data_IF_488445500924
#
_entry.id   IF_488445500924
#
_cell.length_a   1.000
_cell.length_b   1.000
_cell.length_c   1.000
_cell.angle_alpha   90.00
_cell.angle_beta   90.00
_cell.angle_gamma   90.00
#
_symmetry.space_group_name_H-M   'P 1'
#
loop_
_entity.id
_entity.type
_entity.pdbx_description
1 polymer ?
#
# COMPACT_ATOMS: atom_id res chain seq x y z
N UNK A 1 -31.50 0.09 3.04
CA UNK A 1 -31.23 -0.43 2.52
C UNK A 1 -30.70 -1.98 2.45
N UNK A 2 -30.80 -2.83 2.11
CA UNK A 2 -30.44 -3.82 1.88
C UNK A 2 -29.00 -3.71 1.29
N UNK A 3 -27.73 -3.29 2.38
CA UNK A 3 -26.54 -3.97 1.50
C UNK A 3 -26.22 -5.16 1.46
N UNK A 4 -26.20 -5.16 0.03
CA UNK A 4 -26.05 -6.69 -0.39
C UNK A 4 -24.48 -7.51 0.01
N UNK A 5 -23.84 -7.96 0.68
CA UNK A 5 -23.26 -8.94 1.05
C UNK A 5 -21.94 -8.62 0.19
N UNK A 6 -20.99 -8.98 0.42
CA UNK A 6 -19.72 -8.82 -0.90
C UNK A 6 -19.37 -9.92 -0.41
N UNK A 7 -19.80 -11.11 -1.13
CA UNK A 7 -19.10 -12.44 -1.05
C UNK A 7 -17.91 -12.95 -1.29
N UNK A 8 -16.86 -13.53 -1.23
CA UNK A 8 -15.14 -14.09 -1.60
C UNK A 8 -15.33 -14.03 -3.17
N UNK A 9 -16.46 -15.34 -3.40
CA UNK A 9 -16.72 -15.71 -4.98
C UNK A 9 -16.72 -14.54 -5.81
N UNK A 10 -17.10 -13.27 -5.71
CA UNK A 10 -17.78 -12.26 -6.13
C UNK A 10 -16.18 -11.32 -6.37
N UNK A 11 -15.16 -11.12 -5.09
CA UNK A 11 -14.81 -10.88 -5.08
C UNK A 11 -13.02 -11.41 -5.85
N UNK A 12 -13.11 -12.54 -6.01
CA UNK A 12 -12.41 -13.83 -6.52
C UNK A 12 -12.58 -13.65 -8.57
N UNK A 13 -14.09 -14.00 -8.37
CA UNK A 13 -14.19 -13.55 -10.13
C UNK A 13 -14.23 -11.81 -10.35
N UNK A 14 -14.02 -11.12 -9.42
CA UNK A 14 -13.45 -9.89 -10.06
C UNK A 14 -12.72 -9.01 -10.29
N UNK A 15 -11.53 -9.55 -9.15
CA UNK A 15 -10.19 -10.32 -9.72
C UNK A 15 -9.35 -10.61 -10.84
N UNK A 16 -10.34 -12.11 -11.02
CA UNK A 16 -9.16 -12.53 -11.97
C UNK A 16 -10.34 -12.42 -13.36
N UNK A 17 -11.32 -11.56 -13.34
CA UNK A 17 -11.94 -11.02 -14.78
C UNK A 17 -11.39 -9.32 -15.08
N UNK A 18 -10.41 -9.10 -13.91
CA UNK A 18 -9.95 -7.57 -13.94
C UNK A 18 -10.68 -5.95 -13.88
N UNK A 19 -11.58 -6.40 -13.05
CA UNK A 19 -12.66 -5.58 -12.59
C UNK A 19 -12.04 -4.57 -11.10
N UNK A 20 -11.12 -5.31 -10.54
CA UNK A 20 -10.25 -4.60 -9.20
C UNK A 20 -9.33 -4.32 -10.06
N UNK A 21 -9.57 -2.99 -10.02
CA UNK A 21 -8.12 -2.26 -11.13
C UNK A 21 -7.13 -0.85 -10.01
N UNK A 22 -6.02 -1.15 -10.58
CA UNK A 22 -5.28 0.13 -9.39
C UNK A 22 -5.85 1.42 -10.12
N UNK A 23 -5.81 2.30 -9.20
CA UNK A 23 -6.21 3.63 -9.20
C UNK A 23 -5.11 4.61 -8.31
N UNK A 24 -5.04 5.27 -8.59
CA UNK A 24 -3.75 6.49 -8.64
C UNK A 24 -4.06 7.69 -8.24
N UNK A 25 -3.80 8.08 -6.71
CA UNK A 25 -3.70 9.20 -5.99
C UNK A 25 -2.61 9.98 -5.80
N UNK A 26 -2.68 11.21 -6.22
CA UNK A 26 -1.43 11.85 -5.93
C UNK A 26 -0.63 12.30 -5.00
N UNK A 27 0.37 12.24 -4.92
CA UNK A 27 1.44 12.21 -3.54
C UNK A 27 2.16 13.37 -4.06
N UNK A 28 2.13 14.14 -3.40
CA UNK A 28 2.89 15.91 -3.43
C UNK A 28 4.07 16.08 -2.59
N UNK A 29 5.34 17.09 -2.51
CA UNK A 29 5.97 17.30 -1.69
C UNK A 29 5.36 19.03 -0.85
N UNK A 30 6.39 19.28 -0.16
CA UNK A 30 5.85 20.40 0.83
C UNK A 30 5.76 21.50 -0.30
N UNK A 31 6.44 21.77 -1.50
CA UNK A 31 6.58 22.74 -2.59
C UNK A 31 5.47 22.33 -3.51
N UNK A 32 4.03 21.44 -3.33
CA UNK A 32 2.76 20.65 -3.97
C UNK A 32 3.68 20.32 -5.38
N UNK A 33 5.01 19.88 -5.44
CA UNK A 33 5.35 19.42 -6.86
C UNK A 33 5.43 18.00 -6.80
N UNK A 34 4.38 17.14 -7.69
CA UNK A 34 3.88 16.17 -7.74
C UNK A 34 5.71 15.15 -7.61
N UNK A 35 5.29 14.13 -6.57
CA UNK A 35 6.48 13.46 -6.54
C UNK A 35 6.16 11.46 -6.59
N UNK A 36 4.96 11.45 -6.71
CA UNK A 36 4.54 10.15 -7.04
C UNK A 36 3.12 10.12 -6.69
N UNK A 37 2.78 8.87 -6.80
CA UNK A 37 1.32 8.50 -6.77
C UNK A 37 1.07 7.10 -5.88
N UNK A 38 0.10 6.90 -5.34
CA UNK A 38 -0.55 5.64 -4.03
C UNK A 38 -1.03 4.90 -4.77
N UNK A 39 -1.05 3.84 -4.87
CA UNK A 39 -1.97 2.93 -5.69
C UNK A 39 -3.77 2.48 -4.57
N UNK A 40 -4.21 2.39 -5.47
CA UNK A 40 -5.69 2.21 -4.75
C UNK A 40 -6.56 1.31 -5.07
N UNK A 41 -6.88 -0.07 -4.50
CA UNK A 41 -7.62 -0.60 -5.43
C UNK A 41 -9.49 -0.36 -5.89
N UNK A 42 -9.88 -0.50 -6.77
CA UNK A 42 -11.20 -0.10 -6.43
C UNK A 42 -11.96 -0.93 -7.84
N UNK A 43 -12.86 -1.65 -7.16
CA UNK A 43 -13.64 -2.47 -7.74
C UNK A 43 -14.83 -1.91 -8.55
N UNK A 44 -14.67 -2.06 -9.53
CA UNK A 44 -15.75 -1.67 -11.07
C UNK A 44 -16.50 -2.87 -10.99
N UNK A 45 -17.94 -2.28 -10.78
CA UNK A 45 -19.14 -3.20 -10.68
C UNK A 45 -19.86 -3.00 -11.73
N UNK A 46 -20.00 -1.78 -12.56
CA UNK A 46 -20.44 -1.07 -13.67
C UNK A 46 -20.05 0.19 -13.63
N UNK A 47 -20.47 0.95 -14.97
CA UNK A 47 -19.63 1.94 -15.65
C UNK A 47 -20.22 3.51 -14.64
N UNK A 48 -21.37 3.58 -13.93
CA UNK A 48 -21.76 4.10 -12.29
C UNK A 48 -21.61 3.89 -11.23
N UNK A 49 -21.21 2.19 -10.92
CA UNK A 49 -20.86 2.15 -9.43
C UNK A 49 -19.32 1.44 -9.67
N UNK A 50 -18.66 2.29 -8.40
CA UNK A 50 -17.28 2.18 -7.94
C UNK A 50 -17.63 1.20 -6.34
N UNK A 51 -16.85 0.19 -5.71
CA UNK A 51 -16.40 -0.08 -4.72
C UNK A 51 -15.08 0.37 -3.93
N UNK A 52 -15.44 0.45 -2.76
CA UNK A 52 -14.01 1.39 -2.40
C UNK A 52 -13.56 0.00 -1.64
N UNK A 53 -12.23 0.36 -1.81
CA UNK A 53 -11.39 -0.48 -0.59
C UNK A 53 -12.17 -1.28 0.77
N UNK A 54 -12.50 -0.50 1.61
CA UNK A 54 -13.30 -0.62 2.60
C UNK A 54 -14.25 -1.69 2.62
N UNK A 55 -15.23 -1.66 1.44
CA UNK A 55 -15.86 -2.84 1.22
C UNK A 55 -15.79 -4.07 1.08
N UNK A 56 -14.81 -4.11 0.45
CA UNK A 56 -13.84 -5.80 0.23
C UNK A 56 -12.69 -6.14 1.00
N UNK A 57 -11.86 -4.78 0.84
CA UNK A 57 -10.57 -5.56 1.63
C UNK A 57 -10.87 -6.06 2.75
N UNK A 58 -11.51 -6.06 3.95
CA UNK A 58 -11.74 -6.57 5.13
C UNK A 58 -11.87 -8.18 5.19
N UNK A 59 -12.87 -8.61 4.14
CA UNK A 59 -13.24 -9.77 3.43
C UNK A 59 -11.58 -10.34 2.61
N UNK A 60 -10.61 -9.83 2.01
CA UNK A 60 -9.42 -10.17 1.58
C UNK A 60 -8.61 -10.08 2.76
N UNK A 61 -8.43 -9.74 3.56
CA UNK A 61 -7.26 -9.46 4.69
C UNK A 61 -7.77 -10.56 5.25
N UNK A 62 -8.91 -11.30 5.67
CA UNK A 62 -8.87 -12.30 6.55
C UNK A 62 -9.09 -13.69 5.46
N UNK A 63 -8.26 -13.62 4.05
CA UNK A 63 -7.89 -14.94 3.40
C UNK A 63 -6.92 -14.54 2.52
N UNK A 64 -5.17 -15.18 3.32
CA UNK A 64 -4.12 -14.98 2.41
C UNK A 64 -4.14 -14.78 1.15
N UNK A 65 -4.81 -16.33 0.51
CA UNK A 65 -4.66 -16.53 -0.69
C UNK A 65 -5.15 -15.64 -1.14
N UNK A 66 -6.57 -15.41 -1.20
CA UNK A 66 -7.36 -13.87 -1.84
C UNK A 66 -6.57 -12.63 -2.01
N UNK A 67 -5.84 -12.26 -0.64
CA UNK A 67 -5.12 -11.00 -0.90
C UNK A 67 -4.01 -11.25 -1.58
N UNK A 68 -3.35 -12.31 -1.71
CA UNK A 68 -1.74 -12.94 -2.54
C UNK A 68 -2.71 -12.81 -4.26
N UNK A 69 -3.70 -12.98 -4.83
CA UNK A 69 -4.08 -12.92 -5.79
C UNK A 69 -4.67 -11.58 -6.25
N UNK A 70 -5.21 -11.14 -5.18
CA UNK A 70 -5.73 -9.61 -5.61
C UNK A 70 -4.21 -9.27 -5.60
N UNK A 71 -3.12 -8.85 -4.97
CA UNK A 71 -1.59 -8.38 -5.29
C UNK A 71 -0.90 -8.54 -6.27
N UNK A 72 -1.20 -9.69 -6.59
CA UNK A 72 -0.32 -10.68 -8.09
C UNK A 72 -1.45 -9.76 -9.17
N UNK A 73 -2.55 -9.94 -9.43
CA UNK A 73 -3.96 -9.48 -10.35
C UNK A 73 -3.35 -7.41 -10.58
N UNK A 74 -3.10 -6.83 -9.77
CA UNK A 74 -2.98 -5.28 -9.38
C UNK A 74 -1.40 -5.35 -10.05
N UNK A 75 -0.30 -5.67 -9.69
CA UNK A 75 0.97 -5.76 -9.79
C UNK A 75 0.99 -5.79 -11.33
N UNK A 76 -0.03 -6.87 -11.95
CA UNK A 76 0.50 -7.09 -13.45
C UNK A 76 -0.34 -6.05 -14.39
N UNK A 77 -0.90 -5.88 -13.93
CA UNK A 77 -2.07 -4.08 -14.42
C UNK A 77 -1.10 -3.28 -14.51
N UNK A 78 -0.28 -3.29 -12.99
CA UNK A 78 0.59 -1.96 -13.11
C UNK A 78 1.59 -2.14 -13.93
N UNK A 79 2.34 -3.36 -14.44
CA UNK A 79 3.53 -3.30 -14.88
C UNK A 79 3.44 -3.44 -16.36
N UNK A 80 1.76 -3.89 -17.10
CA UNK A 80 1.07 -3.42 -17.95
C UNK A 80 1.21 -2.03 -18.25
N UNK A 81 0.49 -1.40 -17.68
CA UNK A 81 0.53 0.15 -17.83
C UNK A 81 1.89 0.97 -17.70
N UNK A 82 2.48 0.74 -16.81
CA UNK A 82 4.05 1.39 -16.53
C UNK A 82 5.01 1.07 -17.88
N UNK A 83 4.91 -0.03 -18.40
CA UNK A 83 5.67 -0.56 -19.26
C UNK A 83 6.33 0.42 -20.56
N UNK A 84 5.21 1.06 -20.80
CA UNK A 84 5.55 2.00 -22.18
C UNK A 84 5.47 4.22 -21.40
N UNK A 85 5.63 3.85 -20.35
CA UNK A 85 5.61 5.43 -19.52
C UNK A 85 6.90 5.97 -19.48
N UNK A 86 7.28 6.84 -19.45
CA UNK A 86 8.44 7.53 -19.14
C UNK A 86 8.32 8.18 -18.02
N UNK A 87 8.09 7.23 -16.91
CA UNK A 87 7.80 8.45 -15.55
C UNK A 87 9.41 9.00 -14.63
N UNK A 88 10.09 9.43 -15.45
CA UNK A 88 11.50 9.22 -14.49
C UNK A 88 10.78 10.50 -13.62
N UNK A 89 11.78 9.83 -12.24
CA UNK A 89 11.66 10.98 -11.21
C UNK A 89 10.72 10.57 -10.34
N UNK A 90 9.35 10.02 -11.18
CA UNK A 90 8.08 9.57 -10.10
C UNK A 90 8.26 8.15 -9.39
N UNK A 91 7.87 8.05 -8.56
CA UNK A 91 7.30 7.00 -7.51
C UNK A 91 5.77 6.72 -7.79
N UNK A 92 5.74 5.05 -7.61
CA UNK A 92 4.16 4.63 -7.31
C UNK A 92 4.65 3.82 -5.74
N UNK A 93 3.66 4.00 -4.69
CA UNK A 93 3.31 3.48 -3.52
C UNK A 93 2.51 2.39 -3.68
N UNK A 94 2.27 0.96 -3.01
CA UNK A 94 1.74 -0.13 -3.26
C UNK A 94 1.80 -0.53 -2.05
N UNK A 95 0.21 -1.11 -1.51
CA UNK A 95 -0.18 -1.42 0.00
C UNK A 95 0.52 -3.12 0.10
N UNK A 96 1.14 -3.41 0.88
CA UNK A 96 1.85 -4.99 0.88
C UNK A 96 1.04 -5.43 2.35
N UNK A 97 0.26 -6.49 2.37
CA UNK A 97 0.56 -7.67 3.51
C UNK A 97 1.74 -8.23 3.38
N UNK A 98 2.31 -8.63 4.62
CA UNK A 98 3.56 -9.26 4.91
C UNK A 98 3.42 -10.54 4.37
N UNK A 99 2.34 -11.54 4.58
CA UNK A 99 2.08 -12.79 3.94
C UNK A 99 1.77 -13.14 2.28
N UNK A 100 2.05 -11.24 1.89
CA UNK A 100 1.79 -12.01 0.65
C UNK A 100 3.36 -11.64 -0.41
N UNK A 101 4.18 -10.98 0.82
CA UNK A 101 5.55 -11.23 0.27
C UNK A 101 6.37 -12.14 -0.52
N UNK A 102 5.39 -12.95 -0.75
CA UNK A 102 5.78 -14.42 -1.88
C UNK A 102 7.00 -13.96 -2.76
N UNK A 103 7.82 -15.20 -3.40
CA UNK A 103 8.61 -14.91 -4.38
C UNK A 103 8.19 -14.76 -5.67
N UNK A 104 7.18 -15.13 -6.10
CA UNK A 104 6.62 -14.63 -7.58
C UNK A 104 6.17 -13.33 -7.16
N UNK A 105 5.19 -12.87 -6.10
CA UNK A 105 4.84 -11.14 -6.19
C UNK A 105 6.40 -10.38 -5.57
N UNK A 106 7.46 -10.81 -4.71
CA UNK A 106 8.76 -10.10 -4.98
C UNK A 106 9.59 -9.81 -6.43
N UNK A 107 9.44 -10.24 -7.38
CA UNK A 107 9.51 -11.03 -8.58
C UNK A 107 8.63 -9.73 -9.50
N UNK A 108 7.47 -9.98 -9.53
CA UNK A 108 6.71 -9.06 -10.06
C UNK A 108 7.15 -7.64 -9.39
N UNK A 109 7.37 -6.96 -8.16
CA UNK A 109 7.57 -5.99 -7.62
C UNK A 109 8.69 -5.42 -7.83
N UNK A 110 10.09 -6.24 -8.63
CA UNK A 110 11.13 -5.86 -9.01
C UNK A 110 11.00 -5.76 -9.96
N UNK A 111 10.28 -6.54 -11.37
CA UNK A 111 9.77 -6.15 -12.57
C UNK A 111 9.42 -4.93 -12.63
N UNK A 112 8.37 -4.29 -11.91
CA UNK A 112 7.74 -3.35 -12.32
C UNK A 112 8.61 -2.15 -11.68
N UNK A 113 9.53 -2.11 -10.56
CA UNK A 113 10.43 -1.34 -10.29
C UNK A 113 11.53 -0.99 -11.42
N UNK A 114 11.60 -1.74 -12.20
CA UNK A 114 11.96 -1.41 -13.80
C UNK A 114 11.94 -0.17 -14.57
N UNK A 115 10.57 -0.25 -14.40
CA UNK A 115 9.88 0.73 -15.33
C UNK A 115 9.08 2.17 -14.21
N UNK A 116 9.25 1.77 -12.96
CA UNK A 116 8.61 2.81 -12.83
C UNK A 116 9.26 2.55 -10.69
N UNK A 117 9.66 3.78 -9.95
CA UNK A 117 10.03 3.64 -8.67
C UNK A 117 9.07 2.87 -7.81
N UNK A 118 9.25 1.90 -7.08
CA UNK A 118 8.44 1.12 -6.32
C UNK A 118 8.73 1.56 -4.96
N UNK A 119 8.01 2.25 -4.41
CA UNK A 119 7.60 2.31 -2.77
C UNK A 119 6.74 0.80 -2.27
N UNK A 120 6.97 -0.11 -1.21
CA UNK A 120 5.71 -1.20 -0.45
C UNK A 120 5.66 -0.18 0.12
N UNK A 121 4.44 -0.33 0.54
CA UNK A 121 3.79 0.49 2.42
C UNK A 121 3.32 -1.09 2.98
N UNK A 122 4.08 -0.90 4.18
CA UNK A 122 3.40 -2.54 5.50
C UNK A 122 3.07 -1.54 6.18
N UNK A 123 1.21 -2.05 6.42
CA UNK A 123 0.48 -1.72 7.57
C UNK A 123 0.74 -2.05 8.68
N UNK A 124 0.59 -0.97 9.48
CA UNK A 124 1.41 -1.02 10.95
C UNK A 124 0.24 -2.59 11.67
N UNK A 125 -0.91 -2.32 11.21
CA UNK A 125 -1.52 -3.35 11.82
C UNK A 125 -1.60 -4.51 11.22
N UNK A 126 -0.13 -4.83 10.37
CA UNK A 126 0.08 -6.34 10.03
C UNK A 126 0.12 -7.65 10.80
N UNK A 127 -0.26 -8.72 10.63
CA UNK A 127 -0.18 -9.79 11.74
C UNK A 127 1.46 -10.45 11.10
N UNK A 128 2.26 -9.91 11.10
CA UNK A 128 3.47 -10.54 11.41
C UNK A 128 4.10 -11.71 11.87
N UNK A 129 3.62 -13.11 11.32
CA UNK A 129 4.32 -14.67 11.97
C UNK A 129 5.78 -14.61 12.71
N UNK A 130 6.70 -14.14 11.24
CA UNK A 130 7.93 -13.67 11.48
C UNK A 130 8.49 -13.27 11.28
N UNK A 131 9.03 -12.06 11.90
CA UNK A 131 9.66 -10.87 12.01
C UNK A 131 10.96 -10.86 11.30
N UNK A 132 12.25 -11.88 11.32
CA UNK A 132 12.97 -11.97 11.45
C UNK A 132 13.35 -12.60 9.81
N UNK A 133 12.40 -12.96 9.42
CA UNK A 133 12.48 -13.52 7.77
C UNK A 133 11.74 -12.35 6.99
N UNK A 134 10.59 -11.68 8.09
CA UNK A 134 9.90 -10.44 6.97
C UNK A 134 10.94 -9.77 6.89
N UNK A 135 12.05 -9.34 7.80
CA UNK A 135 13.07 -8.08 7.52
C UNK A 135 14.20 -8.52 6.69
N UNK A 136 14.32 -9.62 6.87
CA UNK A 136 15.63 -10.09 5.30
C UNK A 136 14.95 -9.62 4.54
N UNK A 137 13.59 -9.73 3.76
CA UNK A 137 12.67 -9.95 3.02
C UNK A 137 12.83 -8.33 2.68
N UNK A 138 12.47 -7.61 3.63
CA UNK A 138 12.16 -6.35 3.28
C UNK A 138 13.83 -5.70 2.88
N UNK A 139 14.58 -6.13 3.76
CA UNK A 139 16.49 -5.47 3.21
C UNK A 139 16.63 -5.96 1.73
N UNK A 140 16.15 -7.53 1.28
CA UNK A 140 16.41 -7.96 -0.06
C UNK A 140 15.62 -7.01 -0.84
N UNK A 141 14.77 -6.47 -0.45
CA UNK A 141 13.75 -5.58 -1.89
C UNK A 141 14.24 -4.30 -1.67
N UNK A 142 15.02 -3.72 -0.77
CA UNK A 142 15.82 -2.56 -0.82
C UNK A 142 17.19 -2.86 -1.78
N UNK A 143 17.80 -4.07 -1.13
CA UNK A 143 18.51 -4.10 -2.50
C UNK A 143 18.68 -4.16 -3.62
N UNK A 144 17.35 -4.32 -4.20
CA UNK A 144 16.98 -4.25 -5.54
C UNK A 144 16.41 -3.14 -5.64
N UNK A 145 16.58 -1.77 -4.93
CA UNK A 145 16.17 -0.39 -5.37
C UNK A 145 14.62 -0.18 -5.11
N UNK A 146 14.08 -1.22 -4.28
CA UNK A 146 12.85 -1.24 -3.79
C UNK A 146 12.64 -0.25 -2.49
N UNK A 147 11.81 1.13 -2.20
CA UNK A 147 11.83 1.42 -1.00
C UNK A 147 10.34 1.13 -0.21
N UNK A 148 10.68 1.04 0.78
CA UNK A 148 9.48 0.37 2.20
C UNK A 148 9.22 1.56 3.03
N UNK A 149 8.20 1.69 2.99
CA UNK A 149 7.32 2.66 3.85
C UNK A 149 6.49 2.04 4.79
N UNK A 150 5.96 2.54 6.38
CA UNK A 150 5.35 2.19 6.66
C UNK A 150 4.12 2.92 7.09
N UNK A 151 2.70 2.34 6.60
CA UNK A 151 1.43 3.07 6.48
C UNK A 151 0.64 3.39 8.24
N UNK A 152 -0.03 3.85 8.49
CA UNK A 152 -0.72 4.63 9.02
C UNK A 152 0.13 4.45 10.91
N UNK A 153 0.88 5.21 10.66
CA UNK A 153 1.67 5.06 11.81
C UNK A 153 1.75 5.82 12.92
N UNK A 154 0.96 5.14 14.08
CA UNK A 154 0.76 5.61 15.39
C UNK A 154 -0.80 5.80 15.40
N UNK A 155 -1.56 4.96 15.13
CA UNK A 155 -3.02 4.91 15.08
C UNK A 155 -3.44 3.49 16.03
N UNK A 156 -2.38 3.17 16.61
CA UNK A 156 -2.90 1.51 17.75
C UNK A 156 -2.45 1.64 18.53
N UNK A 157 -2.77 1.45 19.84
CA UNK A 157 -2.07 1.10 20.88
C UNK A 157 -1.27 -0.02 21.15
N UNK A 158 -0.95 -0.99 19.66
CA UNK A 158 -0.18 -1.50 19.15
C UNK A 158 1.56 -0.68 19.01
N UNK A 159 1.85 0.14 18.84
CA UNK A 159 3.06 0.53 18.69
C UNK A 159 3.50 -0.39 18.23
N UNK A 160 3.67 -1.29 17.17
CA UNK A 160 4.11 -2.30 16.60
C UNK A 160 5.93 -2.31 16.64
N UNK A 161 6.42 -2.88 18.18
CA UNK A 161 7.60 -2.67 18.64
C UNK A 161 8.90 -3.36 17.41
N UNK A 162 7.88 -4.25 17.08
CA UNK A 162 8.76 -5.49 16.08
C UNK A 162 9.28 -4.45 14.65
N UNK A 163 8.72 -3.27 14.48
CA UNK A 163 9.36 -2.41 12.97
C UNK A 163 9.89 -1.06 13.53
N UNK A 164 10.14 -0.74 14.70
CA UNK A 164 10.33 0.52 15.30
C UNK A 164 12.03 0.87 15.01
N UNK A 165 13.00 -0.39 14.89
CA UNK A 165 13.78 0.12 15.08
C UNK A 165 14.46 -0.21 13.39
N UNK A 166 13.31 -0.84 12.30
CA UNK A 166 13.87 -0.92 11.05
C UNK A 166 13.89 0.37 10.65
N UNK A 167 14.93 0.60 9.10
CA UNK A 167 15.11 1.54 8.68
C UNK A 167 14.53 1.95 7.45
N UNK A 168 13.22 2.37 7.87
CA UNK A 168 12.34 3.11 6.61
C UNK A 168 12.48 3.89 5.64
N UNK A 169 12.34 4.28 4.60
CA UNK A 169 12.34 4.82 3.78
C UNK A 169 11.28 6.47 4.00
N UNK A 170 10.02 5.66 4.08
CA UNK A 170 9.00 6.63 4.82
C UNK A 170 8.38 6.53 5.82
N UNK A 171 7.58 7.23 6.43
CA UNK A 171 6.68 6.67 7.40
C UNK A 171 5.40 8.27 7.06
N UNK A 172 4.42 6.98 7.04
CA UNK A 172 3.28 7.57 6.66
C UNK A 172 2.64 8.10 7.93
N UNK A 173 2.02 9.26 8.37
CA UNK A 173 1.55 9.54 9.33
C UNK A 173 -0.32 9.71 9.43
N UNK A 174 -0.93 9.40 10.23
CA UNK A 174 -2.61 9.66 10.09
C UNK A 174 -2.60 11.17 10.18
N UNK A 175 -3.98 11.67 9.62
CA UNK A 175 -4.46 12.61 9.82
C UNK A 175 -4.48 13.44 11.24
N UNK A 176 -5.08 12.46 12.34
CA UNK A 176 -5.08 12.95 13.56
C UNK A 176 -3.94 13.34 14.27
N UNK A 177 -3.29 12.64 13.73
CA UNK A 177 -1.50 12.77 14.25
C UNK A 177 -1.02 14.11 13.76
N UNK A 178 -1.35 14.50 12.93
CA UNK A 178 -0.69 15.52 12.14
C UNK A 178 -1.21 16.70 12.84
N UNK A 179 -2.98 16.52 13.22
CA UNK A 179 -3.34 17.84 13.98
C UNK A 179 -2.95 17.99 15.22
N UNK A 180 -1.97 16.79 15.86
CA UNK A 180 -1.93 16.81 17.37
C UNK A 180 -0.50 17.32 17.23
N UNK A 181 -0.08 16.88 16.48
CA UNK A 181 1.41 17.33 16.26
C UNK A 181 1.63 18.97 15.35
N UNK A 182 0.94 19.59 15.09
CA UNK A 182 0.29 21.03 14.63
C UNK A 182 0.62 21.40 16.09
N UNK A 183 -0.23 20.85 16.84
CA UNK A 183 -1.07 21.60 17.83
C UNK A 183 0.26 21.93 18.52
N UNK A 184 0.73 20.61 19.30
CA UNK A 184 1.95 20.65 20.32
C UNK A 184 3.35 21.15 19.24
N UNK A 185 3.54 21.80 17.63
CA UNK A 185 4.49 22.83 17.57
C UNK A 185 4.10 24.17 17.75
N UNK A 186 3.00 24.55 17.49
CA UNK A 186 2.23 25.78 17.49
C UNK A 186 2.55 26.19 19.15
N UNK A 187 2.01 25.20 20.19
CA UNK A 187 2.53 25.93 21.34
C UNK A 187 3.43 25.76 21.83
N UNK A 188 4.30 25.26 21.65
CA UNK A 188 5.92 25.08 21.75
C UNK A 188 6.80 26.79 21.35
N UNK A 189 6.19 27.39 20.04
CA UNK A 189 6.88 28.28 19.65
C UNK A 189 5.60 29.35 20.39
N UNK A 190 5.02 29.63 20.94
CA UNK A 190 4.27 30.23 21.46
C UNK A 190 4.76 30.84 23.24
N UNK A 191 5.58 30.16 23.87
CA UNK A 191 6.22 30.10 24.64
C UNK A 191 7.60 30.50 24.67
N UNK A 192 7.67 31.02 23.71
CA UNK A 192 9.20 32.08 23.41
C UNK A 192 8.86 33.48 23.17
#
# INVERSE_FOLDING_TARGET
>A
MNSIEITKKQITDAIFTGKIQPFIQPIVNKNKVLVGYEVLARWIVSEHEIRLPLTFIPIVKDDQQLSECLTNALLLQLISHFKFHNNIGLFISINIYSHSLTTPIINLLITLNQSINVVIEILENDDIINIEHFRTTLDFLKIEGIKVAIDDFGCGNNVNKRLFDYPFDYVKLIDFLLETLILMYLSSNHCK
#
